data_IF_376733501221
#
_entry.id   IF_376733501221
#
_cell.length_a   1.000
_cell.length_b   1.000
_cell.length_c   1.000
_cell.angle_alpha   90.00
_cell.angle_beta   90.00
_cell.angle_gamma   90.00
#
_symmetry.space_group_name_H-M   'P 1'
#
loop_
_entity.id
_entity.type
_entity.pdbx_description
1 polymer ?
#
# COMPACT_ATOMS: atom_id res chain seq x y z
N UNK A 1 -15.29 7.85 -8.76
CA UNK A 1 -13.71 7.79 -8.36
C UNK A 1 -13.53 7.70 -7.31
N UNK A 2 -12.31 7.39 -7.06
CA UNK A 2 -12.05 6.62 -5.93
C UNK A 2 -10.58 7.46 -5.03
N UNK A 3 -10.55 8.48 -5.80
CA UNK A 3 -9.02 8.75 -5.60
C UNK A 3 -9.34 10.25 -4.34
N UNK A 4 -8.37 9.69 -3.62
CA UNK A 4 -8.14 10.89 -2.55
C UNK A 4 -6.62 11.96 -2.80
N UNK A 5 -7.03 12.74 -3.16
CA UNK A 5 -6.28 14.23 -2.86
C UNK A 5 -5.05 14.64 -1.76
N UNK A 6 -4.62 13.83 -1.07
CA UNK A 6 -3.98 13.57 -0.03
C UNK A 6 -2.46 14.74 -0.24
N UNK A 7 -2.35 15.32 -1.04
CA UNK A 7 -1.25 16.15 -1.19
C UNK A 7 -1.79 16.92 -1.89
N UNK A 8 -1.49 18.69 -1.41
CA UNK A 8 -1.18 19.75 -2.50
C UNK A 8 0.38 20.08 -2.41
N UNK A 9 1.39 20.48 -3.13
CA UNK A 9 2.66 20.98 -3.36
C UNK A 9 2.64 22.29 -4.34
N UNK A 10 3.01 23.25 -3.68
CA UNK A 10 3.24 24.69 -4.96
C UNK A 10 4.39 24.30 -4.95
N UNK A 11 4.84 24.35 -6.20
CA UNK A 11 6.27 24.29 -7.05
C UNK A 11 6.41 25.28 -8.11
N UNK A 12 7.52 26.41 -7.95
CA UNK A 12 7.09 27.77 -9.09
C UNK A 12 5.91 27.69 -9.80
N UNK A 13 4.82 28.28 -9.06
CA UNK A 13 3.55 28.10 -9.04
C UNK A 13 2.62 26.88 -9.79
N UNK A 14 2.92 26.08 -9.78
CA UNK A 14 2.81 25.00 -10.25
C UNK A 14 2.13 23.90 -9.09
N UNK A 15 0.58 23.72 -9.16
CA UNK A 15 0.58 22.48 -7.84
C UNK A 15 -0.11 21.48 -8.55
N UNK A 16 0.75 20.47 -7.53
CA UNK A 16 1.09 19.38 -7.83
C UNK A 16 0.08 18.57 -7.12
N UNK A 17 -0.91 17.54 -7.47
CA UNK A 17 -1.95 16.73 -6.66
C UNK A 17 -1.52 15.12 -6.83
N UNK A 18 -1.27 15.12 -5.35
CA UNK A 18 -1.03 13.22 -5.87
C UNK A 18 -2.13 12.43 -5.45
N UNK A 19 -2.28 11.32 -5.79
CA UNK A 19 -3.69 10.67 -6.11
C UNK A 19 -2.89 8.98 -5.50
N UNK A 20 -4.11 8.93 -4.54
CA UNK A 20 -3.75 7.72 -3.97
C UNK A 20 -4.86 6.31 -4.53
N UNK A 21 -4.31 5.40 -4.91
CA UNK A 21 -5.20 4.45 -5.80
C UNK A 21 -5.30 3.27 -4.90
N UNK A 22 -6.41 2.57 -3.90
CA UNK A 22 -6.64 1.59 -3.01
C UNK A 22 -7.03 0.42 -3.73
N UNK A 23 -4.98 -0.32 -3.75
CA UNK A 23 -5.58 -1.49 -4.67
C UNK A 23 -5.17 -3.02 -3.49
N UNK A 24 -5.70 -2.62 -2.27
CA UNK A 24 -6.16 -3.54 -1.13
C UNK A 24 -6.98 -4.14 -1.10
N UNK A 25 -8.07 -5.16 -0.93
CA UNK A 25 -9.13 -5.58 -1.09
C UNK A 25 -10.68 -5.16 -0.14
N UNK A 26 -9.83 -4.19 0.54
CA UNK A 26 -10.54 -3.11 1.63
C UNK A 26 -10.65 -2.05 1.00
N UNK A 27 -11.89 -1.30 1.69
CA UNK A 27 -12.03 0.50 2.03
C UNK A 27 -11.27 0.82 3.04
N UNK A 28 -10.26 1.34 2.57
CA UNK A 28 -9.28 1.92 3.77
C UNK A 28 -9.87 3.37 4.49
N UNK A 29 -10.23 3.73 5.89
CA UNK A 29 -10.69 4.79 6.36
C UNK A 29 -9.44 5.27 7.14
N UNK A 30 -9.36 6.80 6.52
CA UNK A 30 -8.68 7.72 7.35
C UNK A 30 -8.41 8.57 8.98
N UNK A 31 -8.09 8.54 9.27
CA UNK A 31 -8.46 9.07 10.86
C UNK A 31 -9.36 10.39 10.68
N UNK A 32 -8.78 11.16 9.26
CA UNK A 32 -9.81 12.27 9.51
C UNK A 32 -11.22 12.16 8.90
N UNK A 33 -11.72 11.14 8.56
CA UNK A 33 -13.00 10.46 7.96
C UNK A 33 -12.96 10.53 6.50
N UNK A 34 -11.79 10.96 5.61
CA UNK A 34 -11.89 10.06 4.28
C UNK A 34 -11.60 8.37 3.92
N UNK A 35 -12.44 8.11 3.03
CA UNK A 35 -12.41 6.76 2.68
C UNK A 35 -12.16 6.51 1.71
N UNK A 36 -11.12 5.61 1.20
CA UNK A 36 -10.68 5.21 -0.43
C UNK A 36 -10.81 4.09 -0.33
N UNK A 37 -12.19 3.80 -1.40
CA UNK A 37 -12.82 2.99 -1.67
C UNK A 37 -11.42 1.25 -2.39
N UNK A 38 -11.60 0.62 -2.46
CA UNK A 38 -10.73 -0.49 -3.24
C UNK A 38 -11.22 -0.10 -4.93
N UNK A 39 -10.10 0.05 -5.62
CA UNK A 39 -10.55 0.25 -7.09
C UNK A 39 -9.55 -1.12 -7.87
N UNK A 40 -9.19 -1.81 -7.27
CA UNK A 40 -8.62 -3.14 -7.68
C UNK A 40 -7.73 -3.70 -6.81
N UNK A 41 -7.22 -5.24 -6.88
CA UNK A 41 -6.17 -5.42 -6.10
C UNK A 41 -5.39 -6.11 -6.48
N UNK A 42 -4.15 -5.40 -5.74
CA UNK A 42 -3.06 -6.33 -6.22
C UNK A 42 -2.14 -7.33 -5.25
N UNK A 43 -2.16 -8.57 -5.72
CA UNK A 43 -1.02 -9.52 -4.88
C UNK A 43 0.11 -10.19 -5.34
N UNK A 44 0.30 -10.77 -4.79
CA UNK A 44 1.90 -11.49 -5.21
C UNK A 44 2.08 -13.00 -4.51
N UNK A 45 2.77 -13.87 -5.00
CA UNK A 45 1.98 -15.18 -5.08
C UNK A 45 4.01 -15.64 -4.71
N UNK A 46 4.01 -16.09 -2.83
CA UNK A 46 5.35 -16.28 -2.90
C UNK A 46 5.63 -17.81 -3.03
N UNK A 47 6.58 -18.15 -2.98
CA UNK A 47 7.27 -19.07 -3.37
C UNK A 47 8.12 -19.97 -1.90
N UNK A 48 8.35 -20.69 -1.58
CA UNK A 48 9.36 -21.76 -0.30
C UNK A 48 10.20 -21.87 -1.06
N UNK A 49 12.06 -22.15 -0.49
CA UNK A 49 12.66 -23.05 -0.53
C UNK A 49 12.14 -24.25 0.27
N UNK A 50 12.79 -25.27 0.12
CA UNK A 50 12.92 -26.48 1.15
C UNK A 50 12.89 -26.06 2.68
N UNK A 51 12.97 -26.58 3.42
CA UNK A 51 13.59 -26.57 4.98
C UNK A 51 14.62 -27.31 5.34
N UNK A 52 15.43 -26.22 5.63
CA UNK A 52 16.55 -27.39 6.13
C UNK A 52 16.68 -27.58 7.49
N UNK A 53 18.11 -28.23 7.65
CA UNK A 53 18.24 -29.39 8.47
C UNK A 53 17.35 -28.55 10.45
N UNK A 54 17.41 -27.12 10.23
CA UNK A 54 17.51 -26.60 11.52
C UNK A 54 15.40 -25.99 11.35
N UNK A 55 14.87 -26.53 10.61
CA UNK A 55 13.14 -25.86 10.19
C UNK A 55 13.43 -24.58 9.71
N UNK A 56 14.27 -24.53 9.01
CA UNK A 56 14.01 -22.93 8.27
C UNK A 56 13.98 -23.14 7.04
N UNK A 57 13.11 -22.09 5.87
CA UNK A 57 13.25 -22.23 4.83
C UNK A 57 13.27 -20.75 4.50
N UNK A 58 13.62 -20.39 3.33
CA UNK A 58 13.81 -18.97 2.43
C UNK A 58 12.29 -18.81 1.83
N UNK A 59 11.89 -17.59 1.70
CA UNK A 59 10.87 -17.01 1.01
C UNK A 59 11.30 -16.30 0.00
N UNK A 60 10.75 -16.36 -1.46
CA UNK A 60 10.83 -15.70 -2.47
C UNK A 60 9.61 -14.49 -3.07
N UNK A 61 9.63 -13.63 -3.46
CA UNK A 61 8.32 -12.92 -4.17
C UNK A 61 8.27 -13.25 -5.48
N UNK A 62 6.90 -13.95 -5.85
CA UNK A 62 6.57 -13.85 -7.23
C UNK A 62 6.09 -12.86 -7.53
N UNK A 63 5.69 -12.53 -9.37
CA UNK A 63 5.21 -11.62 -9.69
C UNK A 63 4.13 -10.58 -9.17
N UNK A 64 4.06 -9.57 -9.28
CA UNK A 64 2.84 -9.05 -8.80
C UNK A 64 2.03 -9.10 -9.37
N UNK A 65 1.05 -9.25 -9.10
CA UNK A 65 -0.21 -9.35 -10.12
C UNK A 65 -1.73 -8.10 -10.06
N UNK A 66 -2.10 -7.58 -10.85
CA UNK A 66 -3.21 -7.04 -10.78
C UNK A 66 -2.70 -5.11 -10.41
N UNK A 67 -1.35 -4.96 -10.00
CA UNK A 67 -0.75 -3.75 -10.10
C UNK A 67 -0.63 -3.17 -11.32
N UNK A 68 -0.73 -1.56 -11.61
CA UNK A 68 -1.05 -1.16 -12.90
C UNK A 68 0.50 -0.79 -12.63
N UNK A 69 0.90 -0.53 -13.96
CA UNK A 69 2.08 0.43 -14.14
C UNK A 69 1.95 1.92 -13.68
N UNK A 70 3.61 2.26 -13.59
CA UNK A 70 3.45 3.58 -12.83
C UNK A 70 2.70 4.70 -13.45
N UNK A 71 1.83 5.52 -12.75
CA UNK A 71 1.24 6.79 -13.08
C UNK A 71 1.87 7.75 -12.87
N UNK A 72 1.89 8.81 -13.56
CA UNK A 72 2.13 10.62 -13.04
C UNK A 72 1.43 10.97 -11.99
N UNK A 73 1.91 11.45 -10.77
CA UNK A 73 0.92 12.01 -9.25
C UNK A 73 0.45 10.96 -9.04
N UNK A 74 0.92 9.46 -9.30
CA UNK A 74 0.07 8.58 -8.59
C UNK A 74 0.34 8.09 -7.65
N UNK A 75 0.28 7.31 -6.24
CA UNK A 75 0.44 6.55 -5.49
C UNK A 75 -0.43 5.66 -5.38
N UNK A 76 0.32 3.85 -5.28
CA UNK A 76 -1.06 2.74 -5.07
C UNK A 76 -0.44 2.54 -3.79
N UNK A 77 -1.42 1.82 -3.36
CA UNK A 77 -1.50 1.89 -1.78
C UNK A 77 -2.31 -0.01 -2.05
N UNK A 78 -1.52 -0.25 -1.62
CA UNK A 78 -1.15 -1.90 -1.49
C UNK A 78 -0.74 -2.75 0.05
N UNK A 79 -1.19 -3.86 0.40
CA UNK A 79 -0.97 -4.53 1.44
C UNK A 79 0.52 -4.69 1.74
N UNK A 80 1.03 -4.76 2.76
CA UNK A 80 2.69 -4.27 3.39
C UNK A 80 3.25 -5.28 2.79
N UNK A 81 2.66 -6.71 2.18
CA UNK A 81 3.52 -7.88 1.46
C UNK A 81 3.65 -7.88 -0.37
N UNK A 82 2.68 -6.59 -0.72
CA UNK A 82 2.84 -6.04 -2.07
C UNK A 82 4.28 -5.29 -1.83
N UNK A 83 3.91 -4.20 -1.05
CA UNK A 83 4.99 -3.42 -0.76
C UNK A 83 5.96 -3.49 -0.69
N UNK A 84 6.62 -4.65 0.07
CA UNK A 84 7.77 -5.57 -0.32
C UNK A 84 8.47 -5.76 -1.27
N UNK A 85 7.27 -6.65 -1.82
CA UNK A 85 7.23 -6.98 -3.06
C UNK A 85 7.33 -6.18 -4.55
N UNK A 86 7.19 -5.37 -4.04
CA UNK A 86 7.18 -3.99 -5.29
C UNK A 86 8.23 -3.07 -5.33
N UNK A 87 9.04 -3.10 -3.47
CA UNK A 87 10.23 -2.36 -3.54
C UNK A 87 11.16 -3.30 -3.92
N UNK A 88 11.08 -4.62 -3.87
CA UNK A 88 12.15 -5.04 -4.25
C UNK A 88 12.73 -5.72 -5.58
N UNK A 89 11.29 -5.18 -6.44
CA UNK A 89 11.53 -4.91 -7.79
C UNK A 89 11.36 -3.51 -8.47
N UNK A 90 11.89 -3.01 -7.65
CA UNK A 90 12.39 -1.42 -7.92
C UNK A 90 11.00 -0.70 -7.95
N UNK A 91 9.92 -0.84 -7.58
CA UNK A 91 8.97 0.12 -7.57
C UNK A 91 8.88 1.35 -6.67
N UNK A 92 8.75 2.77 -6.91
CA UNK A 92 8.99 3.50 -5.67
C UNK A 92 7.58 4.17 -5.62
N UNK A 93 6.37 3.61 -6.68
CA UNK A 93 5.11 4.44 -6.37
C UNK A 93 4.11 3.82 -5.52
N UNK A 94 4.44 2.94 -4.49
CA UNK A 94 3.65 2.00 -3.71
C UNK A 94 3.64 2.47 -2.02
N UNK A 95 2.52 2.30 -1.76
CA UNK A 95 2.67 2.84 -0.09
C UNK A 95 1.48 1.88 0.50
N UNK A 96 2.16 1.08 1.73
CA UNK A 96 0.65 0.40 2.58
C UNK A 96 0.30 0.99 3.76
N UNK A 97 -0.95 0.83 3.89
CA UNK A 97 -1.65 1.83 5.19
C UNK A 97 -0.61 1.74 6.42
N UNK A 98 -0.91 2.59 7.33
CA UNK A 98 0.33 2.68 8.53
C UNK A 98 -0.72 2.06 9.93
N UNK A 99 -0.50 0.89 9.51
CA UNK A 99 -1.18 0.07 10.39
C UNK A 99 -0.66 -0.39 11.90
N UNK A 100 0.66 0.31 11.59
CA UNK A 100 1.41 -0.32 13.10
C UNK A 100 1.75 1.00 13.75
N UNK A 101 1.34 2.50 12.84
CA UNK A 101 1.56 3.23 13.84
C UNK A 101 1.12 3.55 14.96
N UNK A 102 1.38 4.58 15.81
CA UNK A 102 0.94 4.84 17.12
C UNK A 102 -0.71 5.27 16.86
N UNK A 103 -0.60 5.93 15.83
CA UNK A 103 -2.16 7.17 15.72
C UNK A 103 -3.09 6.03 14.93
N UNK A 104 -2.81 4.84 14.16
CA UNK A 104 -3.66 3.92 14.10
C UNK A 104 -4.85 3.87 15.11
N UNK A 105 -5.96 3.75 14.73
CA UNK A 105 -7.09 3.77 15.58
C UNK A 105 -7.25 2.32 15.27
N UNK A 106 -7.63 1.47 16.33
CA UNK A 106 -8.33 0.24 16.67
C UNK A 106 -9.39 0.21 17.84
N UNK A 107 -10.44 -0.70 17.84
CA UNK A 107 -11.61 -1.27 18.56
C UNK A 107 -11.91 -2.89 18.50
N UNK A 108 -11.49 -3.37 19.76
CA UNK A 108 -11.75 -4.74 19.85
C UNK A 108 -10.61 -5.66 18.64
N UNK A 109 -9.52 -5.20 18.74
CA UNK A 109 -8.65 -5.61 18.27
C UNK A 109 -8.62 -5.24 16.59
N UNK A 110 -9.52 -4.55 15.88
CA UNK A 110 -9.48 -4.52 14.67
C UNK A 110 -9.35 -3.05 14.09
N UNK A 111 -8.97 -2.96 13.33
CA UNK A 111 -7.95 -1.25 12.43
C UNK A 111 -9.96 -0.67 12.15
N UNK A 112 -10.02 0.75 12.67
CA UNK A 112 -11.04 1.19 12.44
C UNK A 112 -10.32 2.60 11.38
N UNK A 113 -9.48 2.88 11.57
CA UNK A 113 -8.71 3.82 10.70
C UNK A 113 -7.31 3.94 11.22
N UNK A 114 -6.44 4.74 9.77
CA UNK A 114 -5.04 4.53 9.81
C UNK A 114 -4.52 6.27 9.52
N UNK A 115 -3.69 6.51 9.96
CA UNK A 115 -3.47 8.28 9.67
C UNK A 115 -3.02 8.56 8.69
N UNK A 116 -2.11 7.64 7.92
CA UNK A 116 -1.76 8.00 6.52
C UNK A 116 -1.52 6.49 5.92
N UNK A 117 0.20 6.58 5.39
CA UNK A 117 0.60 5.48 4.90
C UNK A 117 1.45 5.68 4.85
N UNK A 118 2.81 4.19 4.33
CA UNK A 118 3.80 4.11 5.32
C UNK A 118 4.70 3.10 3.46
N UNK A 119 5.85 3.93 3.23
CA UNK A 119 6.60 3.46 2.52
C UNK A 119 7.72 2.64 3.01
#
# INVERSE_FOLDING_TARGET
MTWYEGFLTKILHILIIIKFANFTPHTIVLNGGVELPSVGVARVANTFSAFDANGVCDVHFGDIQGLPEPQEDTLFVVSALVLSAAKAAGRTDCVAPATGHPECVRKDGFIVSVPGFVR
#
